data_IF_720654778176
#
_entry.id   IF_720654778176
#
_cell.length_a   1.000
_cell.length_b   1.000
_cell.length_c   1.000
_cell.angle_alpha   90.00
_cell.angle_beta   90.00
_cell.angle_gamma   90.00
#
_symmetry.space_group_name_H-M   'P 1'
#
loop_
_entity.id
_entity.type
_entity.pdbx_description
1 polymer ?
#
# COMPACT_ATOMS: atom_id res chain seq x y z
N UNK A 1 -9.33 -6.46 -0.75
CA UNK A 1 -8.64 -6.84 -1.32
C UNK A 1 -7.31 -7.46 -1.05
N UNK A 2 -7.27 -8.72 -1.35
CA UNK A 2 -5.85 -10.15 -1.10
C UNK A 2 -6.09 -11.08 -2.23
N UNK A 3 -5.05 -12.00 -1.83
CA UNK A 3 -5.06 -13.43 -2.74
C UNK A 3 -5.97 -14.19 -2.90
N UNK A 4 -7.09 -13.31 -2.50
CA UNK A 4 -8.59 -15.13 -2.18
C UNK A 4 -9.83 -13.79 -2.57
N UNK A 5 -9.35 -11.92 -2.50
CA UNK A 5 -10.72 -11.49 -2.75
C UNK A 5 -9.90 -10.16 -4.29
N UNK A 6 -10.03 -10.50 -5.13
CA UNK A 6 -9.96 -9.67 -6.39
C UNK A 6 -10.30 -9.03 -6.55
N UNK A 7 -10.07 -7.54 -7.25
CA UNK A 7 -10.79 -6.60 -7.93
C UNK A 7 -11.49 -6.83 -9.01
N UNK A 8 -12.78 -6.98 -8.61
CA UNK A 8 -14.36 -7.51 -9.33
C UNK A 8 -14.08 -6.07 -10.56
N UNK A 9 -13.91 -4.92 -10.22
CA UNK A 9 -14.18 -3.88 -11.13
C UNK A 9 -12.88 -3.76 -11.83
N UNK A 10 -12.14 -4.15 -12.72
CA UNK A 10 -11.19 -4.08 -13.60
C UNK A 10 -11.03 -3.27 -14.65
N UNK A 11 -12.04 -3.08 -15.74
CA UNK A 11 -12.60 -2.96 -16.75
C UNK A 11 -12.59 -1.10 -16.75
N UNK A 12 -13.16 -1.07 -15.64
CA UNK A 12 -13.68 0.32 -15.22
C UNK A 12 -12.36 1.69 -15.26
N UNK A 13 -12.01 0.94 -14.72
CA UNK A 13 -10.27 1.79 -14.22
C UNK A 13 -9.50 1.82 -15.59
N UNK A 14 -9.26 1.03 -16.75
CA UNK A 14 -8.63 1.07 -17.72
C UNK A 14 -8.94 2.43 -18.31
N UNK A 15 -10.16 3.28 -18.45
CA UNK A 15 -10.86 4.07 -19.14
C UNK A 15 -10.24 5.27 -18.68
N UNK A 16 -9.21 6.76 -19.48
CA UNK A 16 -9.05 7.43 -19.23
C UNK A 16 -10.26 8.51 -18.19
N UNK A 17 -11.27 8.74 -18.84
CA UNK A 17 -12.71 9.63 -18.34
C UNK A 17 -12.63 8.93 -16.76
N UNK A 18 -13.23 7.72 -16.72
CA UNK A 18 -13.20 7.24 -15.27
C UNK A 18 -12.18 7.32 -14.00
N UNK A 19 -11.13 6.97 -14.48
CA UNK A 19 -9.86 7.43 -13.75
C UNK A 19 -9.52 8.91 -13.37
N UNK A 20 -10.20 9.79 -14.64
CA UNK A 20 -10.03 11.24 -13.94
C UNK A 20 -10.93 11.52 -12.57
N UNK A 21 -12.46 11.05 -12.34
CA UNK A 21 -13.16 11.03 -11.44
C UNK A 21 -12.43 10.81 -10.18
N UNK A 22 -12.09 9.70 -9.93
CA UNK A 22 -11.58 8.35 -9.14
C UNK A 22 -10.40 8.58 -8.45
N UNK A 23 -9.51 9.25 -9.49
CA UNK A 23 -8.22 9.75 -8.74
C UNK A 23 -7.75 11.41 -8.71
N UNK A 24 -6.72 11.83 -7.88
CA UNK A 24 -6.23 12.61 -7.80
C UNK A 24 -5.17 12.75 -7.63
N UNK A 25 -4.21 13.96 -8.06
CA UNK A 25 -2.74 13.77 -8.27
C UNK A 25 -2.39 14.24 -6.78
N UNK A 26 -1.40 13.47 -6.50
CA UNK A 26 -0.74 13.66 -4.99
C UNK A 26 0.87 13.85 -5.18
N UNK A 27 1.95 14.50 -4.62
CA UNK A 27 3.65 14.01 -5.44
C UNK A 27 4.22 13.58 -5.56
N UNK A 28 4.31 13.01 -6.73
CA UNK A 28 5.10 11.76 -7.21
C UNK A 28 4.13 10.47 -7.31
N UNK A 29 2.41 10.72 -7.58
CA UNK A 29 1.76 10.16 -8.31
C UNK A 29 -0.04 10.66 -8.76
N UNK A 30 -0.71 9.28 -8.34
CA UNK A 30 -2.15 9.56 -8.13
C UNK A 30 -2.89 8.12 -7.49
N UNK A 31 -3.74 9.43 -6.19
CA UNK A 31 -4.57 7.85 -5.36
C UNK A 31 -6.05 8.16 -5.28
N UNK A 32 -6.74 7.54 -5.05
CA UNK A 32 -8.27 7.91 -5.14
C UNK A 32 -8.32 8.71 -4.45
N UNK A 33 -9.41 9.79 -5.19
CA UNK A 33 -10.04 11.00 -4.48
C UNK A 33 -10.25 10.97 -2.48
N UNK A 34 -10.53 9.63 -1.88
CA UNK A 34 -10.76 9.73 -0.56
C UNK A 34 -9.64 9.57 -0.02
N UNK A 35 -8.19 9.26 -0.19
CA UNK A 35 -6.92 8.70 0.24
C UNK A 35 -6.25 10.46 -0.48
N UNK A 36 -6.11 10.63 -1.11
CA UNK A 36 -5.49 11.45 -1.69
C UNK A 36 -5.04 12.86 -0.80
N UNK A 37 -5.94 13.45 -0.21
CA UNK A 37 -6.40 14.56 0.64
C UNK A 37 -5.14 14.03 2.18
N UNK A 38 -5.52 12.82 2.24
CA UNK A 38 -5.03 12.41 3.52
C UNK A 38 -3.53 11.88 3.63
N UNK A 39 -3.21 11.76 2.55
CA UNK A 39 -1.77 11.03 2.10
C UNK A 39 -1.05 12.74 1.87
N UNK A 40 -1.21 13.75 1.60
CA UNK A 40 -1.00 15.45 1.53
C UNK A 40 -0.99 15.97 3.24
N UNK A 41 -2.21 15.14 4.06
CA UNK A 41 -1.71 15.52 5.53
C UNK A 41 -0.46 15.13 5.90
N UNK A 42 -0.43 13.23 5.83
CA UNK A 42 0.27 12.79 6.30
C UNK A 42 2.04 13.07 5.88
N UNK A 43 2.17 13.49 4.40
CA UNK A 43 3.63 13.91 3.96
C UNK A 43 3.64 15.32 5.16
N UNK A 44 2.58 15.85 5.23
CA UNK A 44 2.87 17.79 5.64
C UNK A 44 3.59 17.10 6.96
N UNK A 45 2.62 16.32 8.04
CA UNK A 45 2.43 16.10 9.32
C UNK A 45 3.97 15.60 9.46
N UNK A 46 4.48 14.10 8.48
CA UNK A 46 6.01 14.07 8.95
C UNK A 46 7.27 14.92 8.36
N UNK A 47 6.78 15.78 7.60
CA UNK A 47 7.68 16.88 7.57
C UNK A 47 7.94 17.64 8.46
N UNK A 48 6.68 18.55 8.82
CA UNK A 48 6.59 19.07 10.00
C UNK A 48 7.46 18.35 11.57
N UNK A 49 6.94 17.05 11.58
CA UNK A 49 7.58 16.41 13.17
C UNK A 49 8.99 16.32 12.36
N UNK A 50 9.78 16.80 11.71
CA UNK A 50 11.05 16.76 11.35
C UNK A 50 11.46 15.13 11.21
N UNK A 51 10.92 13.91 10.89
CA UNK A 51 10.95 12.72 10.19
C UNK A 51 11.19 12.55 8.54
N UNK A 52 11.41 13.47 7.79
CA UNK A 52 11.80 13.31 6.74
C UNK A 52 10.79 14.24 5.68
N UNK A 53 11.23 13.97 4.20
CA UNK A 53 10.13 14.27 3.52
C UNK A 53 9.99 12.90 2.30
N UNK A 54 9.04 12.23 2.35
CA UNK A 54 7.96 11.60 2.01
C UNK A 54 8.31 11.28 0.78
N UNK A 55 8.55 10.57 -0.01
CA UNK A 55 9.29 10.21 -1.59
C UNK A 55 8.03 9.21 -1.69
N UNK A 56 7.08 9.20 -3.01
CA UNK A 56 6.09 8.50 -3.78
C UNK A 56 6.65 7.51 -4.83
N UNK A 57 7.30 6.19 -4.61
CA UNK A 57 7.71 5.48 -5.25
C UNK A 57 6.48 4.41 -6.42
N UNK A 58 5.32 4.35 -5.65
CA UNK A 58 4.75 3.97 -6.86
C UNK A 58 3.02 3.78 -5.83
N UNK A 59 2.06 4.11 -6.84
CA UNK A 59 0.74 4.54 -6.37
C UNK A 59 -0.04 4.41 -7.28
N UNK A 60 -1.27 4.23 -7.63
CA UNK A 60 -2.29 4.30 -8.46
C UNK A 60 -1.44 3.15 -9.38
N UNK A 61 -1.56 1.86 -10.03
CA UNK A 61 -1.20 1.17 -11.00
C UNK A 61 -2.80 0.62 -11.39
N UNK A 62 -2.33 0.87 -12.94
CA UNK A 62 -3.10 0.25 -13.90
C UNK A 62 -3.81 -1.12 -13.90
N UNK A 63 -4.70 -1.85 -14.43
CA UNK A 63 -4.63 -2.90 -14.61
C UNK A 63 -3.18 -3.65 -15.63
N UNK A 64 -3.35 -3.30 -16.59
CA UNK A 64 -2.30 -3.34 -18.34
C UNK A 64 -0.94 -3.23 -17.46
N UNK A 65 -0.88 -2.43 -16.27
CA UNK A 65 0.63 -2.20 -15.99
C UNK A 65 1.06 -3.26 -15.10
N UNK A 66 -0.12 -3.81 -13.93
CA UNK A 66 -0.04 -4.81 -13.02
C UNK A 66 0.55 -6.14 -14.21
N UNK A 67 -0.13 -6.38 -15.12
CA UNK A 67 -0.01 -7.62 -15.88
C UNK A 67 1.24 -7.48 -16.84
N UNK A 68 1.94 -6.52 -16.64
CA UNK A 68 3.17 -6.32 -16.96
C UNK A 68 4.53 -6.44 -16.14
N UNK A 69 4.06 -5.94 -14.76
CA UNK A 69 5.05 -6.32 -13.66
C UNK A 69 4.91 -7.58 -13.30
N UNK A 70 3.70 -8.20 -13.19
CA UNK A 70 3.72 -9.68 -12.71
C UNK A 70 4.15 -11.05 -13.57
N UNK A 71 4.01 -10.19 -14.97
CA UNK A 71 5.06 -11.27 -16.14
C UNK A 71 6.24 -11.35 -15.44
N UNK A 72 7.08 -9.90 -15.54
CA UNK A 72 8.08 -9.99 -15.61
C UNK A 72 8.88 -10.33 -14.36
N UNK A 73 7.92 -10.57 -12.83
CA UNK A 73 8.96 -10.95 -11.39
C UNK A 73 8.45 -12.63 -11.94
N UNK A 74 7.38 -12.87 -12.29
CA UNK A 74 7.35 -14.43 -12.37
C UNK A 74 8.61 -14.58 -13.61
N UNK A 75 8.57 -14.16 -14.62
CA UNK A 75 9.86 -14.68 -15.66
C UNK A 75 11.17 -14.69 -14.91
N UNK A 76 11.33 -13.34 -14.26
CA UNK A 76 12.80 -13.54 -13.37
C UNK A 76 13.26 -14.73 -12.53
N UNK A 77 11.64 -14.74 -11.87
CA UNK A 77 12.25 -15.46 -10.39
C UNK A 77 11.40 -16.97 -10.23
N UNK A 78 10.95 -17.11 -11.12
CA UNK A 78 9.79 -18.12 -11.24
C UNK A 78 8.82 -17.99 -10.67
N UNK A 79 7.38 -19.06 -10.53
CA UNK A 79 5.87 -18.55 -10.33
C UNK A 79 5.81 -18.25 -8.80
N UNK A 80 6.79 -18.96 -8.28
CA UNK A 80 6.20 -18.86 -6.32
C UNK A 80 6.65 -17.32 -6.20
N UNK A 81 8.22 -17.32 -6.22
CA UNK A 81 8.78 -15.94 -5.90
C UNK A 81 8.40 -14.77 -6.67
N UNK A 82 7.94 -15.07 -7.89
CA UNK A 82 7.92 -13.76 -8.81
C UNK A 82 6.32 -12.90 -7.68
N UNK A 83 5.66 -14.43 -7.68
CA UNK A 83 4.09 -13.97 -7.22
C UNK A 83 4.02 -13.56 -5.52
N UNK A 84 5.10 -13.72 -5.21
CA UNK A 84 5.32 -13.24 -3.02
C UNK A 84 5.84 -11.47 -3.25
N UNK A 85 6.52 -11.61 -4.43
CA UNK A 85 6.72 -9.93 -4.72
C UNK A 85 6.05 -9.16 -5.34
N UNK A 86 4.86 -9.75 -6.44
CA UNK A 86 4.37 -9.20 -7.25
C UNK A 86 2.82 -9.68 -7.43
N UNK A 87 1.90 -8.64 -7.09
CA UNK A 87 0.10 -9.46 -7.12
C UNK A 87 -0.10 -9.90 -8.50
N UNK A 88 -1.02 -11.19 -8.52
CA UNK A 88 -1.66 -11.15 -9.56
C UNK A 88 -2.30 -9.56 -10.00
N UNK A 89 -2.28 -9.58 -11.63
CA UNK A 89 -3.03 -8.86 -11.99
C UNK A 89 -4.61 -8.73 -11.29
N UNK A 90 -5.34 -7.79 -10.75
CA UNK A 90 -6.50 -7.56 -10.29
C UNK A 90 -6.44 -7.89 -8.30
N UNK A 91 -5.18 -8.56 -8.04
CA UNK A 91 -4.82 -8.41 -6.54
C UNK A 91 -4.32 -7.34 -5.72
N UNK A 92 -3.42 -7.07 -6.80
CA UNK A 92 -3.03 -5.72 -6.12
C UNK A 92 -3.52 -4.20 -5.49
N UNK A 93 -3.58 -3.99 -4.29
CA UNK A 93 -4.15 -3.02 -3.56
C UNK A 93 -3.76 -1.43 -4.63
N UNK A 94 -2.35 -1.24 -5.30
CA UNK A 94 -1.96 -0.21 -6.25
C UNK A 94 -3.55 0.15 -6.90
N UNK A 95 -4.19 -1.04 -7.66
CA UNK A 95 -5.04 -1.05 -8.51
C UNK A 95 -6.49 -0.70 -8.23
N UNK A 96 -6.40 0.10 -6.53
CA UNK A 96 -7.88 0.42 -6.14
C UNK A 96 -7.14 1.75 -6.18
N UNK A 97 -6.14 2.44 -6.23
CA UNK A 97 -5.54 3.40 -6.01
C UNK A 97 -5.70 4.00 -3.78
N UNK A 98 -6.11 3.17 -3.41
CA UNK A 98 -6.06 3.01 -1.83
C UNK A 98 -4.79 2.64 -1.72
N UNK A 99 -3.62 2.26 -2.10
CA UNK A 99 -1.92 2.09 -1.73
C UNK A 99 -1.23 2.89 -2.01
N UNK A 100 -0.29 2.91 -1.50
CA UNK A 100 0.74 3.67 -2.19
C UNK A 100 2.14 3.09 -1.37
N UNK A 101 3.49 3.01 -2.11
CA UNK A 101 4.77 2.77 -1.66
C UNK A 101 5.49 3.92 -1.57
N UNK A 102 6.00 4.17 0.14
CA UNK A 102 6.98 5.29 -0.13
C UNK A 102 8.02 5.49 0.27
N UNK A 103 8.89 6.08 0.21
CA UNK A 103 10.73 6.12 1.36
C UNK A 103 10.69 7.45 1.45
N UNK A 104 11.48 8.02 2.15
CA UNK A 104 12.27 9.11 2.25
C UNK A 104 13.61 9.14 1.79
N UNK A 105 13.26 11.20 1.56
CA UNK A 105 14.56 11.98 0.76
C UNK A 105 16.00 11.75 1.97
N UNK A 106 16.92 11.08 1.23
CA UNK A 106 18.28 11.19 2.17
C UNK A 106 17.94 9.93 3.60
N UNK A 107 17.61 9.22 3.51
CA UNK A 107 17.32 8.56 4.64
C UNK A 107 17.75 6.75 4.08
N UNK A 108 17.79 6.74 3.08
CA UNK A 108 18.14 5.59 2.40
C UNK A 108 17.21 4.53 2.52
N UNK A 109 17.44 3.00 2.12
CA UNK A 109 16.83 2.08 2.12
C UNK A 109 15.48 2.35 1.58
N UNK A 110 15.20 2.22 0.31
CA UNK A 110 14.00 2.84 -0.91
C UNK A 110 13.05 1.26 -0.93
N UNK A 111 12.37 0.98 -0.85
CA UNK A 111 11.38 -0.14 -1.32
C UNK A 111 12.12 -0.98 -0.54
N UNK A 112 12.84 -1.03 0.64
CA UNK A 112 13.17 -2.44 1.40
C UNK A 112 12.54 -2.48 2.80
N UNK A 113 13.11 -3.66 3.83
CA UNK A 113 12.77 -3.87 5.23
C UNK A 113 13.56 -2.66 6.27
N UNK A 114 14.68 -2.28 5.42
CA UNK A 114 15.36 -1.62 6.35
C UNK A 114 14.65 0.08 6.63
N UNK A 115 13.81 0.13 5.81
CA UNK A 115 12.88 1.40 5.89
C UNK A 115 12.00 1.54 6.83
N UNK A 116 12.20 0.34 7.60
CA UNK A 116 11.36 0.33 8.91
C UNK A 116 12.13 1.26 10.22
N UNK A 117 13.39 1.01 10.15
CA UNK A 117 14.56 1.31 10.60
C UNK A 117 14.50 3.09 10.63
N UNK A 118 14.83 3.38 9.01
CA UNK A 118 14.60 5.12 9.62
C UNK A 118 13.79 5.96 10.60
N UNK A 119 13.97 7.15 10.71
CA UNK A 119 13.21 8.20 10.97
C UNK A 119 11.91 8.48 10.55
N UNK A 120 11.57 8.44 9.45
CA UNK A 120 10.37 8.09 8.06
C UNK A 120 9.91 6.73 8.70
N UNK A 121 9.89 6.00 8.57
CA UNK A 121 9.44 4.37 8.61
C UNK A 121 9.08 4.40 10.13
N UNK A 122 10.25 4.98 11.00
CA UNK A 122 9.26 4.45 12.91
C UNK A 122 8.03 5.73 13.00
N UNK A 123 8.20 7.27 12.28
CA UNK A 123 7.42 7.96 12.50
C UNK A 123 5.87 7.39 11.62
N UNK A 124 6.14 6.76 10.20
CA UNK A 124 4.91 6.30 9.67
C UNK A 124 4.13 4.69 10.58
N UNK A 125 5.10 4.26 11.16
CA UNK A 125 4.63 3.12 11.86
C UNK A 125 3.75 3.69 13.36
N UNK A 126 3.94 4.67 14.04
CA UNK A 126 3.61 5.45 15.18
C UNK A 126 2.52 6.01 14.47
N UNK A 127 2.13 6.84 13.38
CA UNK A 127 1.61 8.06 13.39
C UNK A 127 0.30 7.70 11.92
N UNK A 128 0.71 7.02 11.03
CA UNK A 128 -0.18 7.26 9.67
C UNK A 128 -1.37 6.73 10.14
N UNK A 129 -1.66 5.84 11.13
CA UNK A 129 -2.78 5.96 11.69
C UNK A 129 -4.17 6.92 11.80
N UNK A 130 -3.72 8.03 12.00
CA UNK A 130 -4.31 9.50 12.62
C UNK A 130 -4.63 10.13 10.54
N UNK A 131 -3.99 9.27 10.16
CA UNK A 131 -4.70 9.79 7.81
C UNK A 131 -5.03 8.98 8.06
N UNK A 132 -5.52 7.74 8.35
CA UNK A 132 -6.11 6.46 7.77
C UNK A 132 -5.39 5.58 6.68
N UNK A 133 -4.53 5.68 7.19
CA UNK A 133 -3.12 5.38 6.63
C UNK A 133 -2.99 3.41 8.10
N UNK A 134 -2.67 2.55 6.94
CA UNK A 134 -1.75 1.52 8.22
C UNK A 134 -0.78 0.81 7.26
N UNK A 135 0.33 0.35 7.66
CA UNK A 135 1.33 -0.56 7.13
C UNK A 135 0.48 -1.55 6.96
N UNK A 136 0.30 -1.80 5.58
CA UNK A 136 -0.49 -2.89 5.00
C UNK A 136 -0.32 -4.82 5.39
N UNK A 137 1.34 -4.63 5.57
CA UNK A 137 1.77 -5.81 5.37
C UNK A 137 2.94 -5.75 6.78
N UNK A 138 2.43 -6.19 7.67
CA UNK A 138 3.25 -5.70 9.25
C UNK A 138 3.96 -7.12 9.51
N UNK A 139 5.24 -7.18 10.39
CA UNK A 139 6.09 -7.95 10.63
C UNK A 139 5.48 -9.15 11.02
N UNK A 140 5.82 -10.23 10.40
CA UNK A 140 5.58 -11.71 11.09
C UNK A 140 4.19 -12.40 11.17
N UNK A 141 3.33 -11.41 10.17
CA UNK A 141 2.09 -11.92 9.54
C UNK A 141 2.13 -12.60 7.63
N UNK A 142 2.91 -12.78 7.60
CA UNK A 142 3.00 -13.52 6.08
C UNK A 142 2.17 -14.72 6.11
N UNK A 143 2.25 -15.14 7.12
CA UNK A 143 1.09 -16.65 6.58
C UNK A 143 -0.61 -16.28 7.05
N UNK A 144 -0.83 -15.12 7.33
CA UNK A 144 -2.11 -14.41 7.30
C UNK A 144 -2.00 -13.50 6.09
N UNK A 145 -1.30 -12.71 5.75
CA UNK A 145 -1.37 -11.15 4.41
C UNK A 145 -1.11 -12.55 3.70
N UNK A 146 -0.19 -13.38 3.10
CA UNK A 146 0.62 -13.72 1.91
C UNK A 146 1.74 -12.74 1.66
N UNK A 147 2.32 -11.84 2.39
CA UNK A 147 2.99 -10.75 2.01
C UNK A 147 4.26 -10.79 2.75
N UNK A 148 5.37 -10.81 2.68
CA UNK A 148 6.53 -10.52 3.42
C UNK A 148 6.66 -8.94 4.22
N UNK A 149 7.17 -8.76 5.68
CA UNK A 149 6.79 -7.30 5.82
C UNK A 149 7.24 -6.38 4.91
N UNK A 150 6.24 -5.57 4.51
CA UNK A 150 6.57 -3.92 3.76
C UNK A 150 6.55 -2.93 4.70
N UNK A 151 7.23 -2.69 5.13
CA UNK A 151 7.33 -1.13 5.66
C UNK A 151 6.74 0.03 5.22
N UNK A 152 6.74 -0.02 3.64
CA UNK A 152 6.79 1.14 2.83
C UNK A 152 5.26 0.92 2.14
N UNK A 153 4.87 -0.25 2.46
CA UNK A 153 3.79 -0.18 1.61
C UNK A 153 2.12 0.33 2.64
N UNK A 154 1.99 1.51 2.44
CA UNK A 154 0.86 2.47 3.18
C UNK A 154 -0.65 2.37 2.53
N UNK A 155 -1.31 1.80 3.28
CA UNK A 155 -2.91 1.32 2.60
C UNK A 155 -4.07 2.05 3.49
N UNK A 156 -4.76 3.03 2.16
CA UNK A 156 -5.86 3.76 2.81
C UNK A 156 -7.00 2.96 3.37
N UNK A 157 -7.38 3.03 4.94
CA UNK A 157 -8.64 2.07 5.22
C UNK A 157 -9.48 3.59 5.75
N UNK A 158 -9.22 4.58 5.22
CA UNK A 158 -10.15 5.34 6.54
C UNK A 158 -9.74 5.65 7.83
N UNK A 159 -9.65 7.22 8.01
CA UNK A 159 -9.73 7.91 9.77
C UNK A 159 -9.64 6.95 10.84
N UNK A 160 -11.64 6.56 10.67
CA UNK A 160 -11.68 5.88 11.83
C UNK A 160 -11.73 4.82 11.72
N UNK A 161 -11.73 3.79 10.47
CA UNK A 161 -10.94 2.51 10.98
C UNK A 161 -9.48 2.68 11.34
N UNK A 162 -8.61 3.08 10.63
CA UNK A 162 -7.56 2.99 11.42
C UNK A 162 -7.26 3.23 12.62
N UNK A 163 -7.82 4.40 13.17
CA UNK A 163 -8.12 4.56 14.58
C UNK A 163 -7.99 3.34 15.70
N UNK A 164 -9.71 2.86 15.09
CA UNK A 164 -10.01 1.26 15.87
C UNK A 164 -9.14 0.04 15.39
N UNK A 165 -8.72 0.05 14.76
CA UNK A 165 -7.27 -1.03 14.47
C UNK A 165 -6.20 -0.43 15.50
N UNK A 166 -5.83 0.80 15.46
CA UNK A 166 -4.82 0.75 16.41
C UNK A 166 -5.23 0.90 18.01
N UNK A 167 -6.71 1.33 17.92
CA UNK A 167 -6.95 0.82 19.54
C UNK A 167 -7.47 -0.53 20.19
N UNK A 168 -7.91 -0.83 19.00
CA UNK A 168 -7.85 -2.60 19.08
C UNK A 168 -6.46 -3.38 18.97
N UNK A 169 -5.62 -2.99 18.99
CA UNK A 169 -4.18 -3.00 18.58
C UNK A 169 -4.35 -4.65 17.80
N UNK A 170 -4.91 -4.19 16.32
CA UNK A 170 -5.22 -5.03 15.27
C UNK A 170 -4.42 -4.83 14.18
N UNK A 171 -2.68 -4.99 13.89
CA UNK A 171 -2.49 -5.02 12.75
C UNK A 171 -2.40 -5.64 11.41
N UNK A 172 -3.36 -6.57 11.68
CA UNK A 172 -3.95 -7.33 10.39
C UNK A 172 -4.72 -7.13 9.58
N UNK A 173 -4.98 -6.50 8.60
CA UNK A 173 -6.23 -5.54 7.95
C UNK A 173 -7.20 -6.84 8.06
N UNK A 174 -7.40 -8.15 7.18
CA UNK A 174 -8.27 -9.00 7.08
C UNK A 174 -8.90 -9.89 8.48
N UNK A 175 -7.86 -9.45 9.73
CA UNK A 175 -8.59 -9.91 10.84
C UNK A 175 -9.40 -9.04 11.41
N UNK A 176 -9.07 -7.60 11.17
CA UNK A 176 -10.36 -6.66 11.60
C UNK A 176 -11.64 -6.86 10.86
N UNK A 177 -11.45 -6.92 9.84
CA UNK A 177 -12.74 -7.61 9.11
C UNK A 177 -13.05 -8.41 8.99
N UNK A 178 -12.21 -9.47 9.48
CA UNK A 178 -13.15 -11.08 10.10
C UNK A 178 -13.25 -12.17 8.65
N UNK A 179 -12.43 -11.66 8.15
CA UNK A 179 -11.88 -12.22 7.07
C UNK A 179 -10.55 -13.67 6.88
N UNK A 180 -10.99 -14.37 6.38
CA UNK A 180 -9.67 -15.51 6.95
C UNK A 180 -8.47 -15.56 6.44
N UNK A 181 -7.29 -16.19 6.83
CA UNK A 181 -6.35 -15.65 6.02
C UNK A 181 -6.10 -15.74 4.52
N UNK A 182 -5.39 -15.44 4.13
CA UNK A 182 -5.06 -15.66 2.30
C UNK A 182 -3.61 -15.26 2.03
N UNK A 183 -3.00 -16.66 2.54
CA UNK A 183 -1.44 -16.65 2.15
C UNK A 183 -1.37 -16.77 0.86
N UNK A 184 -2.15 -17.24 0.09
CA UNK A 184 -1.67 -17.98 -1.17
C UNK A 184 -3.01 -17.60 -2.05
N UNK A 185 -2.99 -17.79 -3.25
CA UNK A 185 -4.72 -17.36 -4.04
C UNK A 185 -4.75 -19.07 -4.26
#
# INVERSE_FOLDING_TARGET
MNKQTPLTIIDWLDNPADRATWLRNIPGGRMHKAAAPNFIKLAKAMKAAGAGTLLVNSSFRAYSTQVFIHRNQVARLGLVAGEALAARPGYSEHQTGLAVDVSAAGQGCVIQICFANTKAGKWLAANAWQYGFIIRYPKGQTDYTGYQFEPWHLRYVGVQIAAEMKNLRVAVYERYLRLPAAPTY
#
